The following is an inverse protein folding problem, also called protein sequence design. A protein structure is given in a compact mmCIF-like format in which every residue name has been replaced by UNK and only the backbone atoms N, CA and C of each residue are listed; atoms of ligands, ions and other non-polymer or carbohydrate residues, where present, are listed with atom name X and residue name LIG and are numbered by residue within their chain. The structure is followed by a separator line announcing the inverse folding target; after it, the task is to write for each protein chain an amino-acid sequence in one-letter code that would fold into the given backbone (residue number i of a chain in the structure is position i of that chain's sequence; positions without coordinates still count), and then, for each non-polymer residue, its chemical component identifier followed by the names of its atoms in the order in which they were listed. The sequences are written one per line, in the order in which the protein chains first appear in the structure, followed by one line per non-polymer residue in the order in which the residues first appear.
data_IF_981622892799
#
_entry.id   IF_981622892799
#
_cell.length_a   1.000
_cell.length_b   1.000
_cell.length_c   1.000
_cell.angle_alpha   90.00
_cell.angle_beta   90.00
_cell.angle_gamma   90.00
#
_symmetry.space_group_name_H-M   'P 1'
#
loop_
_entity.id
_entity.type
_entity.pdbx_description
1 polymer ?
#
# COMPACT_ATOMS: atom_id res chain seq x y z
N UNK A 1 14.13 -3.41 6.94
CA UNK A 1 15.18 -4.46 6.76
C UNK A 1 14.98 -5.45 6.41
N UNK A 2 13.62 -6.23 6.68
CA UNK A 2 13.70 -7.58 7.30
C UNK A 2 13.07 -8.22 5.47
N UNK A 3 12.30 -7.23 4.73
CA UNK A 3 11.77 -7.75 3.84
C UNK A 3 12.87 -7.92 2.65
N UNK A 4 14.22 -7.20 2.59
CA UNK A 4 14.94 -6.70 1.42
C UNK A 4 15.89 -8.24 1.73
N UNK A 5 15.84 -8.99 2.79
CA UNK A 5 16.64 -10.06 2.90
C UNK A 5 15.79 -11.48 2.39
N UNK A 6 14.52 -11.28 2.38
CA UNK A 6 13.34 -12.49 1.78
C UNK A 6 13.96 -12.24 0.20
N UNK A 7 13.81 -11.07 0.26
CA UNK A 7 13.56 -11.50 -1.50
C UNK A 7 14.84 -11.44 -2.04
N UNK A 8 16.25 -11.30 -1.86
CA UNK A 8 17.45 -11.68 -1.87
C UNK A 8 17.33 -13.20 -1.87
N UNK A 9 17.11 -13.82 -0.30
CA UNK A 9 17.06 -15.46 -0.54
C UNK A 9 16.13 -16.24 -1.77
N UNK A 10 15.04 -15.46 -1.75
CA UNK A 10 14.52 -15.98 -3.39
C UNK A 10 14.96 -16.12 -4.29
N UNK A 11 15.92 -14.97 -4.67
CA UNK A 11 16.69 -14.63 -5.72
C UNK A 11 17.66 -15.65 -5.63
N UNK A 12 18.12 -15.86 -5.04
CA UNK A 12 19.40 -17.24 -4.72
C UNK A 12 19.22 -18.87 -4.88
N UNK A 13 17.94 -18.08 -4.07
CA UNK A 13 17.36 -19.82 -4.22
C UNK A 13 16.79 -20.55 -5.66
N UNK A 14 16.52 -18.97 -6.46
CA UNK A 14 15.87 -19.18 -7.97
C UNK A 14 16.70 -19.92 -8.71
N UNK A 15 17.80 -18.92 -8.52
CA UNK A 15 19.76 -19.40 -9.54
C UNK A 15 19.95 -20.43 -9.19
N UNK A 16 19.63 -21.19 -7.65
CA UNK A 16 20.13 -22.58 -7.19
C UNK A 16 19.63 -23.73 -7.83
N UNK A 17 18.22 -23.74 -7.89
CA UNK A 17 16.98 -24.02 -8.80
C UNK A 17 17.14 -24.15 -10.30
N UNK A 18 17.74 -22.97 -10.52
CA UNK A 18 18.24 -23.64 -12.08
C UNK A 18 19.11 -23.94 -12.68
N UNK A 19 20.47 -23.32 -11.86
CA UNK A 19 21.82 -24.61 -11.38
C UNK A 19 21.51 -25.94 -11.42
N UNK A 20 20.98 -26.49 -10.50
CA UNK A 20 20.46 -27.91 -10.03
C UNK A 20 20.16 -28.41 -11.23
N UNK A 21 19.01 -28.45 -11.81
CA UNK A 21 18.20 -28.90 -13.14
C UNK A 21 18.95 -28.64 -14.38
N UNK A 22 20.27 -27.86 -14.39
CA UNK A 22 21.06 -27.34 -15.60
C UNK A 22 22.27 -28.77 -14.77
N UNK A 23 22.45 -28.88 -13.76
CA UNK A 23 22.99 -30.33 -13.37
C UNK A 23 22.41 -31.79 -13.35
N UNK A 24 20.90 -31.45 -14.14
CA UNK A 24 20.77 -33.13 -14.30
C UNK A 24 20.22 -33.16 -12.74
N UNK A 25 20.04 -33.10 -11.97
CA UNK A 25 19.59 -32.78 -10.46
C UNK A 25 18.05 -32.54 -10.41
N UNK A 26 16.95 -33.58 -10.73
CA UNK A 26 15.53 -33.45 -11.01
C UNK A 26 14.55 -33.25 -9.53
N UNK A 27 15.20 -34.24 -8.36
CA UNK A 27 14.52 -34.16 -7.32
C UNK A 27 14.78 -32.52 -6.33
N UNK A 28 16.45 -32.87 -5.93
CA UNK A 28 16.45 -31.29 -5.26
C UNK A 28 16.41 -29.69 -5.97
N UNK A 29 16.36 -30.00 -7.32
CA UNK A 29 15.79 -28.86 -8.15
C UNK A 29 14.64 -28.52 -7.87
N UNK A 30 13.38 -29.65 -7.71
CA UNK A 30 11.83 -29.39 -7.21
C UNK A 30 11.89 -28.77 -6.11
N UNK A 31 12.32 -29.23 -4.97
CA UNK A 31 12.59 -29.01 -3.49
C UNK A 31 13.04 -27.17 -3.93
N UNK A 32 13.90 -27.38 -3.94
CA UNK A 32 14.64 -25.65 -4.47
C UNK A 32 13.76 -24.47 -4.85
N UNK A 33 12.52 -25.17 -6.18
CA UNK A 33 11.83 -23.92 -6.26
C UNK A 33 10.82 -24.04 -5.65
N UNK A 34 9.84 -25.35 -5.07
CA UNK A 34 9.14 -25.00 -4.08
C UNK A 34 9.57 -24.05 -2.82
N UNK A 35 10.77 -24.48 -2.07
CA UNK A 35 10.94 -23.21 -0.82
C UNK A 35 11.55 -22.08 -2.17
N UNK A 36 11.75 -21.73 -2.93
CA UNK A 36 11.67 -20.68 -3.40
C UNK A 36 10.66 -19.74 -3.76
N UNK A 37 9.17 -20.44 -3.90
CA UNK A 37 7.98 -20.12 -3.97
C UNK A 37 7.44 -19.55 -2.76
N UNK A 38 7.65 -20.35 -1.70
CA UNK A 38 7.28 -20.37 -0.39
C UNK A 38 7.62 -19.16 0.33
N UNK A 39 8.90 -19.01 -0.07
CA UNK A 39 9.94 -17.68 0.40
C UNK A 39 9.10 -16.24 -0.68
N UNK A 40 9.08 -16.26 -1.93
CA UNK A 40 8.37 -15.02 -2.06
C UNK A 40 6.91 -14.77 -2.13
N UNK A 41 6.19 -15.89 -1.51
CA UNK A 41 4.73 -15.53 -1.24
C UNK A 41 4.75 -15.08 0.13
N UNK A 42 5.67 -15.51 0.88
CA UNK A 42 5.76 -14.89 2.61
C UNK A 42 6.69 -13.30 2.20
N UNK A 43 7.35 -13.17 1.74
CA UNK A 43 7.84 -11.82 0.67
C UNK A 43 6.94 -10.91 0.70
N UNK A 44 5.89 -11.07 -0.20
CA UNK A 44 5.34 -10.60 -1.01
C UNK A 44 4.08 -10.35 0.27
N UNK A 45 3.28 -10.98 0.82
CA UNK A 45 2.51 -11.03 2.00
C UNK A 45 3.05 -9.85 3.30
N UNK A 46 4.45 -10.16 3.62
CA UNK A 46 4.93 -9.30 4.57
C UNK A 46 4.98 -7.87 3.93
N UNK A 47 5.50 -7.78 2.74
CA UNK A 47 5.28 -6.48 2.03
C UNK A 47 3.92 -5.95 1.98
N UNK A 48 2.78 -6.51 1.38
CA UNK A 48 1.50 -5.97 1.30
C UNK A 48 1.06 -5.51 3.10
N UNK A 49 1.96 -6.12 3.97
CA UNK A 49 1.16 -6.06 5.56
C UNK A 49 2.22 -4.96 5.84
N UNK A 50 3.59 -4.36 5.45
CA UNK A 50 3.82 -3.00 5.48
C UNK A 50 3.73 -2.58 5.07
N UNK A 51 2.67 -2.41 3.82
CA UNK A 51 1.22 -1.16 3.38
C UNK A 51 0.41 -1.49 3.97
N UNK A 52 0.11 -1.95 5.33
CA UNK A 52 -0.87 -1.92 5.66
C UNK A 52 -1.35 -0.56 6.73
N UNK A 53 -0.79 -0.06 6.56
CA UNK A 53 -0.53 1.14 7.61
C UNK A 53 0.24 2.61 7.02
N UNK A 54 -0.42 2.80 5.67
CA UNK A 54 -0.07 4.41 4.84
C UNK A 54 -0.50 5.20 5.98
N UNK A 55 -0.15 5.35 7.07
CA UNK A 55 -0.46 6.39 7.89
C UNK A 55 -0.32 7.86 6.90
N UNK A 56 -1.57 8.17 6.34
CA UNK A 56 -1.27 9.73 5.93
C UNK A 56 -1.10 11.08 6.33
N UNK A 57 0.35 10.89 5.76
CA UNK A 57 1.33 11.90 6.88
C UNK A 57 1.08 13.37 6.23
N UNK A 58 -0.07 13.99 6.91
CA UNK A 58 -0.31 15.84 6.66
C UNK A 58 0.97 16.84 7.37
N UNK A 59 1.17 17.38 6.48
CA UNK A 59 1.71 18.53 7.40
C UNK A 59 0.65 19.52 7.57
N UNK A 60 1.00 20.45 8.86
CA UNK A 60 -0.03 21.44 9.14
C UNK A 60 -0.56 22.29 8.17
N UNK A 61 0.06 22.35 7.05
CA UNK A 61 -0.37 22.97 6.09
C UNK A 61 -0.97 22.44 5.24
N UNK A 62 -1.12 20.98 4.58
CA UNK A 62 -1.72 20.26 4.26
C UNK A 62 -3.39 20.08 4.84
N UNK A 63 -3.17 19.98 6.18
CA UNK A 63 -4.15 19.54 6.68
C UNK A 63 -5.17 20.73 6.92
N UNK A 64 -4.71 21.81 7.01
CA UNK A 64 -5.20 23.60 7.40
C UNK A 64 -5.98 23.59 5.76
N UNK A 65 -5.55 22.99 4.83
CA UNK A 65 -6.01 23.10 3.25
C UNK A 65 -7.55 22.28 2.93
N UNK A 66 -6.61 21.08 3.37
CA UNK A 66 -7.62 19.94 3.60
C UNK A 66 -9.32 19.93 4.36
N UNK A 67 -9.18 21.10 5.54
CA UNK A 67 -10.17 21.34 6.47
C UNK A 67 -10.64 22.73 5.60
N UNK A 68 -10.19 23.44 5.04
CA UNK A 68 -10.58 24.73 4.29
C UNK A 68 -11.80 24.01 3.33
N UNK A 69 -10.76 22.77 2.63
CA UNK A 69 -11.60 22.99 1.05
C UNK A 69 -13.19 21.74 1.96
N UNK A 70 -12.77 21.00 3.14
CA UNK A 70 -13.84 20.56 3.70
C UNK A 70 -15.15 21.38 4.49
N UNK A 71 -14.58 22.74 4.97
CA UNK A 71 -15.45 23.75 5.10
C UNK A 71 -16.32 23.79 4.46
N UNK A 72 -16.31 24.46 2.90
CA UNK A 72 -16.38 24.45 1.95
C UNK A 72 -17.26 23.16 1.43
N UNK A 73 -17.64 22.52 1.72
CA UNK A 73 -18.50 21.09 1.33
C UNK A 73 -17.79 20.75 0.08
N UNK A 74 -16.12 20.77 0.02
CA UNK A 74 -15.76 19.96 -1.27
C UNK A 74 -14.79 18.90 -0.72
N UNK A 75 -15.58 17.79 -0.48
CA UNK A 75 -15.33 16.38 -0.07
C UNK A 75 -14.09 15.76 -1.19
N UNK A 76 -14.89 16.04 -2.49
CA UNK A 76 -14.12 15.32 -3.09
C UNK A 76 -12.98 15.93 -3.77
N UNK A 77 -12.48 17.22 -3.93
CA UNK A 77 -11.46 18.31 -4.15
C UNK A 77 -10.91 17.56 -2.68
N UNK A 78 -10.93 17.34 -1.53
CA UNK A 78 -10.00 17.05 -0.67
C UNK A 78 -9.82 15.45 -0.68
N UNK A 79 -10.12 15.03 -1.38
CA UNK A 79 -9.90 12.98 -1.46
C UNK A 79 -8.82 13.08 -2.61
N UNK A 80 -8.68 13.98 -3.70
CA UNK A 80 -8.33 14.25 -4.94
C UNK A 80 -6.94 14.68 -4.84
N UNK A 81 -7.26 15.71 -4.06
CA UNK A 81 -5.73 16.48 -2.78
C UNK A 81 -4.99 15.30 -2.12
N UNK A 82 -5.46 14.51 -1.40
CA UNK A 82 -5.07 13.67 -0.59
C UNK A 82 -4.29 12.92 -1.74
N UNK A 83 -5.15 12.15 -2.86
CA UNK A 83 -4.70 11.17 -4.13
C UNK A 83 -2.65 11.83 -4.53
N UNK A 84 -3.07 13.07 -4.71
CA UNK A 84 -1.84 13.63 -5.33
C UNK A 84 -0.97 13.98 -4.70
N UNK A 85 -0.92 14.10 -2.77
CA UNK A 85 0.22 14.19 -2.09
C UNK A 85 0.40 13.23 -1.68
N UNK A 86 -0.27 11.95 -1.66
CA UNK A 86 0.26 10.40 -1.12
C UNK A 86 0.12 9.63 -1.96
N UNK A 87 1.42 9.74 -2.83
CA UNK A 87 1.50 8.39 -3.76
C UNK A 87 1.20 7.28 -3.48
N UNK A 88 0.77 6.23 -3.97
CA UNK A 88 0.26 5.00 -3.46
C UNK A 88 -0.55 4.81 -2.80
N UNK A 89 -1.70 5.97 -2.35
CA UNK A 89 -3.18 5.47 -1.25
C UNK A 89 -3.85 4.75 -2.45
N UNK A 90 -5.14 4.09 -1.46
CA UNK A 90 -5.81 3.64 -2.26
C UNK A 90 -7.22 4.52 -1.85
N UNK A 91 -8.11 4.77 -2.60
CA UNK A 91 -9.40 5.33 -2.56
C UNK A 91 -10.11 5.05 -1.23
N UNK A 92 -9.91 4.00 -0.79
CA UNK A 92 -10.92 3.62 0.59
C UNK A 92 -9.91 4.80 1.81
N UNK A 93 -8.18 4.46 1.71
CA UNK A 93 -7.15 5.49 2.82
C UNK A 93 -7.79 6.55 2.69
N UNK A 94 -7.88 7.11 0.87
CA UNK A 94 -7.65 8.36 0.97
C UNK A 94 -9.40 9.00 1.83
N UNK A 95 -10.11 8.35 1.88
CA UNK A 95 -11.72 8.69 2.00
C UNK A 95 -11.31 8.90 3.42
N UNK A 96 -10.92 7.55 4.36
CA UNK A 96 -10.45 7.42 5.59
C UNK A 96 -9.95 8.33 6.26
N UNK A 97 -8.71 9.13 5.67
CA UNK A 97 -7.94 10.14 5.91
C UNK A 97 -8.43 11.20 5.78
N UNK A 98 -8.84 11.48 5.11
CA UNK A 98 -10.42 12.84 4.94
C UNK A 98 -10.95 12.76 5.63
N UNK A 99 -11.64 11.69 6.35
CA UNK A 99 -12.93 11.67 7.28
C UNK A 99 -12.17 12.27 9.12
N UNK A 100 -11.48 11.21 8.74
CA UNK A 100 -10.74 11.28 10.46
C UNK A 100 -9.73 12.46 10.39
N UNK A 101 -10.26 13.41 9.33
CA UNK A 101 -9.44 15.08 9.27
C UNK A 101 -10.99 15.84 9.58
N UNK A 102 -12.03 15.30 8.91
CA UNK A 102 -12.93 15.97 9.44
C UNK A 102 -13.88 15.91 10.56
N UNK A 103 -13.59 14.69 11.32
CA UNK A 103 -13.43 14.42 12.67
C UNK A 103 -12.87 15.05 13.62
N UNK A 104 -11.56 15.33 14.03
CA UNK A 104 -10.47 15.93 13.93
C UNK A 104 -11.02 17.27 14.25
N UNK A 105 -11.57 17.99 12.92
CA UNK A 105 -11.65 19.83 12.92
C UNK A 105 -12.86 19.66 13.27
N UNK A 106 -14.20 18.89 13.76
CA UNK A 106 -15.75 19.03 13.94
C UNK A 106 -16.39 19.50 13.17
N UNK A 107 -15.89 18.62 11.35
CA UNK A 107 -16.45 19.74 10.11
C UNK A 107 -17.18 18.33 9.58
N UNK A 108 -18.98 18.55 9.79
CA UNK A 108 -19.63 17.70 9.54
C UNK A 108 -19.81 17.62 7.93
N UNK A 109 -18.93 16.35 7.52
CA UNK A 109 -19.35 15.95 6.36
C UNK A 109 -20.28 15.81 5.43
N UNK A 110 -20.37 16.98 4.60
CA UNK A 110 -22.35 17.07 3.88
C UNK A 110 -22.12 15.88 3.10
N UNK A 111 -23.42 15.24 2.59
CA UNK A 111 -23.69 14.38 2.39
C UNK A 111 -24.07 14.90 0.41
N UNK A 112 -23.18 16.03 0.39
CA UNK A 112 -23.06 16.15 -1.24
C UNK A 112 -21.91 15.44 -2.22
N UNK A 113 -21.70 14.66 -1.24
CA UNK A 113 -20.57 13.44 -2.28
C UNK A 113 -21.12 12.61 -2.71
N UNK A 114 -21.99 11.82 -2.42
CA UNK A 114 -22.97 10.27 -2.57
C UNK A 114 -23.54 10.25 -3.95
N UNK A 115 -24.06 11.75 -4.25
CA UNK A 115 -25.24 11.29 -5.64
C UNK A 115 -24.10 12.01 -6.91
N UNK A 116 -22.96 12.32 -7.40
CA UNK A 116 -22.44 12.02 -8.57
C UNK A 116 -21.94 11.14 -8.86
N UNK A 117 -22.46 10.34 -10.27
CA UNK A 117 -21.53 8.88 -10.62
C UNK A 117 -20.38 9.36 -11.14
N UNK A 118 -19.34 8.31 -10.82
CA UNK A 118 -17.73 8.53 -11.39
C UNK A 118 -18.29 9.06 -12.83
#
# INVERSE_FOLDING_TARGET
MRTRTLFLLAAVLCLLAVAAKLAGLDVPALIAIFLACAAVVLALVQRGREYGEYSVSYTDKQREEIAAMLRLGDERGAITQTHLWCRGITDEQAHQAVSALADAYGIELGEAGKDRPF
#
